data_IF_493197954236
#
_entry.id   IF_493197954236
#
_cell.length_a   1.000
_cell.length_b   1.000
_cell.length_c   1.000
_cell.angle_alpha   90.00
_cell.angle_beta   90.00
_cell.angle_gamma   90.00
#
_symmetry.space_group_name_H-M   'P 1'
#
loop_
_entity.id
_entity.type
_entity.pdbx_description
1 polymer ?
#
# COMPACT_ATOMS: atom_id res chain seq x y z
N UNK A 1 0.79 37.85 23.65
CA UNK A 1 1.73 37.84 25.00
C UNK A 1 2.94 36.87 24.09
N UNK A 2 4.37 37.77 24.23
CA UNK A 2 5.13 37.42 24.24
C UNK A 2 6.32 36.54 25.30
N UNK A 3 6.42 35.16 25.00
CA UNK A 3 6.72 34.00 25.35
C UNK A 3 8.46 34.16 26.12
N UNK A 4 8.51 34.66 27.55
CA UNK A 4 9.47 35.55 28.37
C UNK A 4 10.35 34.08 28.50
N UNK A 5 10.60 33.30 27.59
CA UNK A 5 11.96 32.04 28.62
C UNK A 5 13.16 32.60 29.15
N UNK A 6 13.90 32.01 30.25
CA UNK A 6 14.75 32.72 30.87
C UNK A 6 16.03 32.43 29.71
N UNK A 7 17.43 33.03 29.79
CA UNK A 7 18.69 32.83 28.84
C UNK A 7 19.04 31.41 29.10
N UNK A 8 18.85 30.90 30.07
CA UNK A 8 19.04 29.59 30.55
C UNK A 8 18.50 28.42 29.58
N UNK A 9 17.25 28.49 29.65
CA UNK A 9 16.14 28.13 29.16
C UNK A 9 16.46 28.13 27.51
N UNK A 10 16.81 29.18 27.20
CA UNK A 10 17.00 29.87 25.55
C UNK A 10 18.53 28.66 25.23
N UNK A 11 19.32 28.79 26.12
CA UNK A 11 20.43 27.95 25.64
C UNK A 11 20.22 26.66 25.64
N UNK A 12 19.53 25.51 26.50
CA UNK A 12 19.19 24.70 26.69
C UNK A 12 18.07 24.23 25.35
N UNK A 13 17.22 24.84 24.83
CA UNK A 13 16.79 24.31 23.56
C UNK A 13 17.49 24.32 22.56
N UNK A 14 18.63 25.70 22.28
CA UNK A 14 19.49 25.40 20.99
C UNK A 14 20.44 24.23 21.13
N UNK A 15 20.85 24.01 22.33
CA UNK A 15 21.85 22.55 22.61
C UNK A 15 21.22 21.44 22.56
N UNK A 16 20.19 21.34 22.56
CA UNK A 16 19.19 19.90 22.31
C UNK A 16 18.43 20.83 20.73
N UNK A 17 17.80 21.51 20.04
CA UNK A 17 18.29 21.36 18.92
C UNK A 17 19.77 21.02 17.36
N UNK A 18 21.05 21.19 18.28
CA UNK A 18 22.36 21.07 17.89
C UNK A 18 22.28 20.03 17.50
N UNK A 19 21.76 19.11 18.76
CA UNK A 19 22.30 17.36 18.96
C UNK A 19 21.32 16.79 18.39
N UNK A 20 20.40 17.36 18.03
CA UNK A 20 18.97 16.73 16.77
C UNK A 20 19.73 16.97 15.51
N UNK A 21 20.10 17.90 14.98
CA UNK A 21 20.77 18.17 13.78
C UNK A 21 22.00 16.99 13.75
N UNK A 22 22.96 17.15 14.60
CA UNK A 22 24.04 16.10 14.81
C UNK A 22 23.33 14.60 14.37
N UNK A 23 22.91 14.42 15.31
CA UNK A 23 22.02 12.99 14.97
C UNK A 23 21.54 12.89 13.72
N UNK A 24 20.56 13.99 13.06
CA UNK A 24 20.56 13.91 11.72
C UNK A 24 21.41 13.99 10.63
N UNK A 25 22.32 14.71 10.70
CA UNK A 25 23.64 14.34 9.85
C UNK A 25 24.20 13.11 9.97
N UNK A 26 24.83 12.72 11.63
CA UNK A 26 25.38 11.01 11.70
C UNK A 26 24.28 10.25 10.61
N UNK A 27 22.91 10.16 11.23
CA UNK A 27 22.16 9.71 10.25
C UNK A 27 22.18 9.62 8.63
N UNK A 28 22.36 10.37 8.08
CA UNK A 28 22.54 10.73 6.80
C UNK A 28 23.77 10.16 6.24
N UNK A 29 24.91 10.38 7.51
CA UNK A 29 26.35 10.12 6.57
C UNK A 29 26.33 8.54 6.66
N UNK A 30 25.75 7.91 7.54
CA UNK A 30 25.46 6.36 7.57
C UNK A 30 24.79 5.53 6.64
N UNK A 31 23.88 6.68 6.05
CA UNK A 31 22.78 6.11 4.93
C UNK A 31 23.47 6.60 3.66
N UNK A 32 24.29 7.18 3.69
CA UNK A 32 25.51 7.32 2.17
C UNK A 32 26.26 6.34 2.21
N UNK A 33 27.08 6.13 3.35
CA UNK A 33 28.14 5.35 3.51
C UNK A 33 27.24 4.12 3.29
N UNK A 34 26.44 3.53 3.62
CA UNK A 34 25.49 2.01 3.21
C UNK A 34 25.05 1.93 1.68
N UNK A 35 24.69 3.19 1.38
CA UNK A 35 24.60 2.76 -0.27
C UNK A 35 25.69 3.05 -1.36
N UNK A 36 26.94 3.65 -1.04
CA UNK A 36 28.01 3.71 -0.94
C UNK A 36 28.76 2.10 -1.06
N UNK A 37 28.88 1.72 -0.07
CA UNK A 37 29.47 0.23 -0.09
C UNK A 37 28.37 -1.01 0.13
N UNK A 38 27.91 -0.75 -1.01
CA UNK A 38 26.57 -2.17 -1.02
C UNK A 38 27.19 -3.27 -1.40
N UNK A 39 27.13 -4.12 -0.71
CA UNK A 39 27.55 -5.48 -0.37
C UNK A 39 29.28 -5.67 -0.29
N UNK A 40 29.73 -4.50 0.16
CA UNK A 40 31.41 -4.84 0.49
C UNK A 40 31.84 -3.93 1.43
N UNK A 41 32.80 -3.84 2.17
CA UNK A 41 33.37 -3.27 3.36
C UNK A 41 34.02 -1.93 2.77
N UNK A 42 34.54 -1.95 1.76
CA UNK A 42 35.22 -0.82 0.78
C UNK A 42 34.00 0.15 0.17
N UNK A 43 34.51 1.29 -0.40
CA UNK A 43 33.67 2.17 -1.36
C UNK A 43 34.20 0.92 -2.79
N UNK A 44 33.28 0.93 -3.59
CA UNK A 44 33.68 0.38 -5.22
C UNK A 44 34.44 1.25 -5.73
N UNK A 45 35.82 0.55 -5.96
CA UNK A 45 36.72 1.28 -6.89
C UNK A 45 36.50 1.58 -8.09
N UNK A 46 36.80 2.09 -8.29
CA UNK A 46 36.47 2.30 -10.09
C UNK A 46 38.00 1.86 -10.38
N UNK A 47 37.74 1.18 -11.49
CA UNK A 47 39.11 0.19 -12.22
C UNK A 47 39.64 1.05 -13.81
N UNK A 48 38.55 1.72 -13.75
CA UNK A 48 38.94 2.90 -15.42
C UNK A 48 39.83 3.72 -15.05
N UNK A 49 40.98 3.42 -16.13
CA UNK A 49 42.18 3.93 -16.58
C UNK A 49 41.72 5.87 -16.60
N UNK A 50 41.99 7.01 -16.09
CA UNK A 50 42.11 7.96 -16.19
C UNK A 50 40.61 8.55 -16.78
N UNK A 51 39.52 8.60 -15.63
CA UNK A 51 38.22 8.40 -15.81
C UNK A 51 37.96 10.05 -15.92
N UNK A 52 38.52 10.67 -15.58
CA UNK A 52 38.52 12.46 -15.79
C UNK A 52 39.10 13.04 -16.93
N UNK A 53 38.51 13.79 -17.67
CA UNK A 53 39.46 14.40 -18.85
C UNK A 53 40.75 15.48 -18.31
N UNK A 54 41.04 16.20 -17.03
CA UNK A 54 41.83 16.87 -16.49
C UNK A 54 42.84 15.78 -16.49
N UNK A 55 43.00 14.23 -16.29
CA UNK A 55 43.89 13.84 -16.40
C UNK A 55 44.60 13.47 -17.50
N UNK A 56 43.43 12.95 -18.57
CA UNK A 56 44.18 13.17 -19.84
C UNK A 56 44.81 14.40 -20.49
N UNK A 57 44.02 15.47 -20.38
CA UNK A 57 44.88 17.07 -20.54
C UNK A 57 45.81 17.32 -19.76
N UNK A 58 46.26 16.41 -19.09
CA UNK A 58 48.50 16.93 -18.19
C UNK A 58 48.83 16.32 -18.85
N UNK A 59 50.17 17.47 -18.44
CA UNK A 59 50.99 16.92 -19.70
C UNK A 59 52.24 15.64 -19.13
N UNK A 60 51.34 14.91 -18.16
CA UNK A 60 51.39 13.71 -17.70
C UNK A 60 51.33 12.43 -18.00
N UNK A 61 50.37 12.88 -18.92
CA UNK A 61 49.50 11.85 -20.11
C UNK A 61 50.16 11.16 -21.10
N UNK A 62 50.84 9.65 -20.19
CA UNK A 62 52.09 8.95 -21.34
C UNK A 62 51.46 7.94 -22.53
N UNK A 63 51.73 7.87 -23.84
CA UNK A 63 51.57 6.87 -24.83
C UNK A 63 51.02 5.31 -24.27
N UNK A 64 51.92 5.13 -22.88
CA UNK A 64 51.22 3.86 -21.96
C UNK A 64 50.13 4.05 -21.40
N UNK A 65 49.91 5.26 -20.93
CA UNK A 65 48.21 5.96 -20.47
C UNK A 65 47.35 5.38 -21.43
N UNK A 66 48.21 6.36 -22.82
CA UNK A 66 46.92 6.00 -23.58
C UNK A 66 46.28 4.35 -24.35
N UNK A 67 47.61 3.44 -24.18
CA UNK A 67 47.45 2.39 -24.66
C UNK A 67 46.62 1.64 -23.50
N UNK A 68 46.64 2.27 -22.70
CA UNK A 68 45.51 1.67 -21.17
C UNK A 68 44.49 1.91 -21.02
N UNK A 69 44.08 3.08 -21.75
CA UNK A 69 42.76 4.01 -21.83
C UNK A 69 42.00 2.84 -23.22
N UNK A 70 42.83 3.09 -24.16
CA UNK A 70 42.00 2.23 -25.13
C UNK A 70 41.76 0.82 -25.20
N UNK A 71 42.36 -0.29 -24.67
CA UNK A 71 42.09 -1.07 -23.92
C UNK A 71 41.08 -1.17 -23.52
N UNK A 72 40.75 -0.50 -21.89
CA UNK A 72 39.85 -0.15 -21.30
C UNK A 72 38.79 0.10 -22.33
N UNK A 73 38.41 0.56 -23.16
CA UNK A 73 37.47 1.24 -24.23
C UNK A 73 36.56 0.23 -24.90
N UNK A 74 37.97 -0.68 -25.72
CA UNK A 74 37.24 -1.87 -26.22
C UNK A 74 36.89 -3.00 -25.52
N UNK A 75 37.27 -3.02 -24.35
CA UNK A 75 36.49 -3.88 -23.52
C UNK A 75 34.98 -3.95 -22.56
N UNK A 76 34.74 -2.57 -23.10
CA UNK A 76 33.23 -1.99 -23.34
C UNK A 76 32.57 -2.51 -23.52
N UNK A 77 33.11 -3.04 -25.10
CA UNK A 77 32.57 -3.59 -26.36
C UNK A 77 32.48 -4.86 -25.89
N UNK A 78 30.67 -4.73 -25.73
CA UNK A 78 29.79 -6.47 -25.68
C UNK A 78 30.15 -7.26 -26.84
N UNK A 79 30.41 -8.51 -27.09
CA UNK A 79 30.36 -9.30 -27.60
C UNK A 79 29.12 -9.67 -28.36
N UNK A 80 29.07 -9.96 -29.39
CA UNK A 80 27.59 -10.49 -30.29
C UNK A 80 26.79 -11.23 -29.67
N UNK A 81 27.29 -12.19 -28.81
CA UNK A 81 26.74 -13.19 -28.66
C UNK A 81 26.65 -12.68 -26.76
N UNK A 82 26.58 -11.92 -26.75
CA UNK A 82 25.87 -10.99 -25.24
C UNK A 82 24.97 -10.19 -25.24
N UNK A 83 23.95 -9.79 -24.39
CA UNK A 83 23.50 -11.12 -23.32
C UNK A 83 23.04 -12.34 -23.59
N UNK A 84 23.73 -12.80 -22.82
CA UNK A 84 23.69 -14.37 -22.87
C UNK A 84 22.17 -14.68 -21.82
N UNK A 85 21.47 -15.12 -21.96
CA UNK A 85 19.94 -15.14 -21.05
C UNK A 85 20.17 -16.51 -20.35
N UNK A 86 20.85 -16.82 -19.21
CA UNK A 86 21.17 -18.07 -18.43
C UNK A 86 19.92 -18.31 -17.82
N UNK A 87 19.17 -18.84 -18.02
CA UNK A 87 17.46 -19.78 -17.03
C UNK A 87 17.66 -19.75 -16.10
N UNK A 88 19.05 -20.84 -15.62
CA UNK A 88 18.99 -20.82 -14.28
C UNK A 88 19.07 -20.29 -13.10
N UNK A 89 19.66 -18.37 -13.51
CA UNK A 89 19.44 -17.33 -12.91
C UNK A 89 18.81 -16.51 -12.95
N UNK A 90 17.42 -16.37 -14.04
CA UNK A 90 16.22 -16.02 -14.39
C UNK A 90 15.57 -16.75 -13.77
N UNK A 91 15.38 -18.03 -13.24
CA UNK A 91 14.50 -18.71 -12.97
C UNK A 91 13.33 -18.07 -11.96
N UNK A 92 12.10 -17.68 -12.75
CA UNK A 92 10.95 -17.15 -11.91
C UNK A 92 10.05 -18.44 -10.95
N UNK A 93 9.60 -18.49 -10.22
CA UNK A 93 8.56 -19.37 -9.47
C UNK A 93 7.45 -19.77 -10.35
N UNK A 94 7.70 -20.97 -10.62
CA UNK A 94 6.15 -21.70 -11.08
C UNK A 94 4.90 -21.01 -11.54
N UNK A 95 4.55 -20.51 -10.10
CA UNK A 95 3.19 -19.55 -9.96
C UNK A 95 3.04 -18.44 -10.89
N UNK A 96 4.71 -17.92 -10.69
CA UNK A 96 5.07 -16.52 -11.21
C UNK A 96 5.07 -16.34 -12.58
N UNK A 97 5.42 -17.87 -13.08
CA UNK A 97 5.46 -17.93 -14.77
C UNK A 97 4.39 -17.80 -15.19
N UNK A 98 3.53 -19.15 -14.48
CA UNK A 98 1.99 -19.08 -14.70
C UNK A 98 0.99 -18.06 -15.02
N UNK A 99 1.31 -17.53 -14.13
CA UNK A 99 0.21 -15.58 -13.80
C UNK A 99 0.96 -14.53 -15.23
N UNK A 100 2.51 -14.72 -15.16
CA UNK A 100 3.15 -13.55 -16.38
C UNK A 100 2.83 -14.03 -17.78
N UNK A 101 2.56 -15.54 -17.85
CA UNK A 101 2.52 -16.01 -19.48
C UNK A 101 1.70 -15.44 -20.14
N UNK A 102 0.05 -14.96 -19.81
CA UNK A 102 -0.68 -14.46 -20.46
C UNK A 102 -0.34 -13.21 -21.19
N UNK A 103 0.31 -12.38 -19.94
CA UNK A 103 0.51 -10.99 -20.27
C UNK A 103 2.04 -11.06 -21.38
N UNK A 104 2.72 -11.96 -20.97
CA UNK A 104 3.77 -12.44 -21.57
C UNK A 104 3.92 -12.31 -23.22
N UNK A 105 2.62 -13.05 -23.19
CA UNK A 105 2.58 -13.32 -24.98
C UNK A 105 1.50 -12.05 -25.20
N UNK A 106 0.90 -11.66 -25.06
CA UNK A 106 0.17 -10.54 -25.40
C UNK A 106 1.68 -8.82 -25.38
N UNK A 107 2.48 -9.18 -24.35
CA UNK A 107 3.53 -7.58 -25.08
C UNK A 107 4.12 -8.31 -26.20
N UNK A 108 4.65 -9.52 -26.23
CA UNK A 108 4.84 -10.27 -27.62
C UNK A 108 4.39 -10.02 -29.13
N UNK A 109 2.45 -9.53 -28.61
CA UNK A 109 1.80 -9.62 -29.91
C UNK A 109 2.01 -8.18 -29.58
N UNK A 110 1.76 -7.25 -29.09
CA UNK A 110 2.72 -5.56 -29.17
C UNK A 110 3.27 -5.23 -29.15
N UNK A 111 4.79 -5.90 -29.23
CA UNK A 111 6.11 -5.20 -30.22
C UNK A 111 6.16 -5.75 -31.29
N UNK A 112 5.10 -6.76 -31.70
CA UNK A 112 4.92 -7.29 -33.20
C UNK A 112 4.02 -6.37 -34.05
N UNK A 113 3.33 -5.41 -33.53
CA UNK A 113 2.25 -4.51 -34.10
C UNK A 113 3.11 -2.68 -34.21
N UNK A 114 4.53 -3.08 -33.83
CA UNK A 114 5.12 -1.97 -34.17
C UNK A 114 5.07 -0.69 -33.20
N UNK A 115 4.03 -0.76 -32.29
CA UNK A 115 4.54 0.08 -30.88
C UNK A 115 6.17 0.45 -30.77
N UNK A 116 6.28 2.58 -30.25
CA UNK A 116 6.89 2.22 -29.80
C UNK A 116 7.08 1.84 -28.33
N UNK A 117 8.56 1.64 -28.02
CA UNK A 117 8.95 0.61 -27.32
C UNK A 117 8.43 1.48 -25.59
N UNK A 118 8.52 3.00 -25.38
CA UNK A 118 7.91 3.48 -24.53
C UNK A 118 6.67 3.08 -24.15
N UNK A 119 5.63 2.93 -25.23
CA UNK A 119 3.76 2.72 -24.82
C UNK A 119 3.66 1.40 -24.25
N UNK A 120 4.76 0.33 -25.00
CA UNK A 120 4.82 -0.58 -25.03
C UNK A 120 5.14 -1.32 -23.54
N UNK A 121 5.96 -0.53 -22.86
CA UNK A 121 6.57 -0.73 -21.40
C UNK A 121 5.63 -0.18 -20.37
N UNK A 122 4.81 0.74 -21.16
CA UNK A 122 3.74 1.57 -20.27
C UNK A 122 2.20 0.78 -19.94
N UNK A 123 2.01 -0.14 -20.72
CA UNK A 123 1.46 -1.14 -21.37
C UNK A 123 1.57 -1.93 -20.20
N UNK A 124 2.48 -2.98 -20.22
CA UNK A 124 3.38 -4.36 -19.89
C UNK A 124 3.11 -3.72 -17.89
N UNK A 125 3.23 -2.48 -17.75
CA UNK A 125 3.33 -2.08 -16.30
C UNK A 125 1.63 -1.84 -15.62
N UNK A 126 1.09 -0.90 -16.30
CA UNK A 126 -0.57 -0.73 -15.82
C UNK A 126 -1.58 -1.78 -16.00
N UNK A 127 -1.54 -3.09 -17.34
CA UNK A 127 -2.45 -3.68 -17.42
C UNK A 127 -2.55 -4.82 -16.62
N UNK A 128 -1.20 -5.35 -15.57
CA UNK A 128 -1.47 -6.18 -14.87
C UNK A 128 -2.28 -5.82 -13.54
N UNK A 129 -1.75 -4.61 -13.22
CA UNK A 129 -2.43 -3.89 -11.52
C UNK A 129 -4.10 -3.45 -12.34
N UNK A 130 -4.68 -3.17 -13.33
CA UNK A 130 -5.63 -2.54 -13.63
C UNK A 130 -6.26 -4.17 -13.60
N UNK A 131 -5.90 -5.05 -14.51
CA UNK A 131 -6.90 -6.28 -14.24
C UNK A 131 -6.92 -7.16 -12.97
N UNK A 132 -5.66 -7.12 -11.96
CA UNK A 132 -5.82 -7.47 -10.76
C UNK A 132 -6.58 -6.22 -10.20
N UNK A 133 -7.04 -5.18 -9.79
CA UNK A 133 -7.32 -4.20 -9.33
C UNK A 133 -9.10 -4.58 -9.27
N UNK A 134 -9.46 -4.79 -10.77
CA UNK A 134 -11.02 -4.43 -10.84
C UNK A 134 -11.33 -6.26 -10.86
N UNK A 135 -10.37 -6.58 -10.60
CA UNK A 135 -11.05 -8.20 -10.11
C UNK A 135 -10.72 -8.73 -8.74
N UNK A 136 -10.08 -7.85 -7.70
CA UNK A 136 -10.42 -7.74 -6.86
C UNK A 136 -11.03 -6.82 -6.18
N UNK A 137 -11.85 -6.00 -6.61
CA UNK A 137 -12.99 -4.85 -6.80
C UNK A 137 -14.13 -5.68 -6.82
N UNK A 138 -14.30 -6.76 -8.22
CA UNK A 138 -15.45 -7.55 -8.50
C UNK A 138 -15.55 -8.80 -7.36
N UNK A 139 -14.36 -9.24 -7.10
CA UNK A 139 -14.30 -10.39 -5.76
C UNK A 139 -15.02 -10.09 -4.46
N UNK A 140 -14.69 -8.64 -4.20
CA UNK A 140 -14.88 -7.79 -2.93
C UNK A 140 -16.76 -7.59 -2.87
N UNK A 141 -16.99 -7.02 -4.11
CA UNK A 141 -18.84 -6.99 -4.40
C UNK A 141 -19.59 -7.96 -3.75
N UNK A 142 -18.79 -8.92 -4.75
CA UNK A 142 -19.86 -10.53 -5.18
C UNK A 142 -19.27 -10.39 -3.57
N UNK A 143 -18.10 -10.81 -3.09
CA UNK A 143 -18.49 -11.41 -1.41
C UNK A 143 -19.24 -10.55 -0.48
N UNK A 144 -19.59 -9.46 -0.75
CA UNK A 144 -20.18 -8.37 0.26
C UNK A 144 -21.96 -8.64 -0.68
N UNK A 145 -22.34 -9.45 -1.31
CA UNK A 145 -23.19 -8.87 -1.99
C UNK A 145 -24.34 -10.34 -1.58
N UNK A 146 -23.04 -11.63 -1.56
CA UNK A 146 -23.74 -13.21 -1.57
C UNK A 146 -23.87 -13.26 -0.21
N UNK A 147 -22.33 -13.38 0.57
CA UNK A 147 -22.03 -13.78 2.25
C UNK A 147 -21.77 -12.26 3.11
N UNK A 148 -22.52 -11.47 3.10
CA UNK A 148 -22.66 -10.53 3.92
C UNK A 148 -22.58 -10.90 5.39
N UNK A 149 -21.76 -10.63 6.49
CA UNK A 149 -21.88 -11.24 7.99
C UNK A 149 -23.35 -11.27 8.53
N UNK A 150 -24.38 -11.98 8.61
CA UNK A 150 -25.89 -12.13 9.79
C UNK A 150 -25.49 -12.93 10.48
N UNK A 151 -26.48 -12.52 11.59
CA UNK A 151 -26.46 -13.57 12.81
C UNK A 151 -26.82 -14.55 12.53
N UNK A 152 -27.14 -15.25 11.41
CA UNK A 152 -26.89 -16.82 11.19
C UNK A 152 -25.79 -17.27 11.17
N UNK A 153 -24.70 -16.55 9.91
CA UNK A 153 -23.13 -17.18 9.83
C UNK A 153 -22.12 -16.40 10.64
N UNK A 154 -22.68 -15.74 11.67
CA UNK A 154 -21.20 -15.53 12.24
C UNK A 154 -19.88 -15.11 11.77
N UNK A 155 -19.58 -15.26 10.30
CA UNK A 155 -18.77 -15.04 9.60
C UNK A 155 -19.02 -14.24 8.41
N UNK A 156 -18.22 -13.29 7.84
CA UNK A 156 -17.93 -12.29 6.54
C UNK A 156 -17.46 -11.22 7.11
N UNK A 157 -17.80 -10.23 6.24
CA UNK A 157 -17.89 -8.34 6.67
C UNK A 157 -19.15 -7.98 7.35
N UNK A 158 -19.19 -7.35 7.97
CA UNK A 158 -20.35 -6.67 8.38
C UNK A 158 -19.77 -5.46 7.64
N UNK A 159 -21.86 -5.26 6.81
CA UNK A 159 -22.46 -4.29 5.74
C UNK A 159 -22.99 -3.45 6.74
N UNK A 160 -22.66 -2.38 7.20
CA UNK A 160 -23.79 -1.42 7.20
C UNK A 160 -23.87 -0.66 6.37
N UNK A 161 -25.40 -0.42 5.76
CA UNK A 161 -25.82 0.71 5.03
C UNK A 161 -25.72 2.27 6.08
N UNK A 162 -25.33 3.28 6.05
CA UNK A 162 -25.76 4.24 6.35
C UNK A 162 -26.96 4.32 5.89
N UNK A 163 -27.94 5.02 6.76
CA UNK A 163 -29.03 5.13 6.37
C UNK A 163 -28.79 6.67 5.54
N UNK A 164 -29.47 6.36 4.45
CA UNK A 164 -29.68 7.46 3.10
C UNK A 164 -29.69 9.34 3.64
N UNK A 165 -28.69 9.56 3.89
CA UNK A 165 -28.18 10.72 4.53
C UNK A 165 -26.60 11.18 3.86
N UNK A 166 -26.83 10.90 2.65
CA UNK A 166 -25.21 11.33 2.01
C UNK A 166 -25.31 12.29 0.59
N UNK A 167 -26.73 12.32 0.35
CA UNK A 167 -27.12 13.42 -0.51
C UNK A 167 -27.32 14.84 0.59
N UNK A 168 -26.45 15.55 0.84
CA UNK A 168 -25.98 16.56 1.45
C UNK A 168 -27.75 17.23 2.20
N UNK A 169 -27.40 17.17 3.74
CA UNK A 169 -28.84 17.79 3.92
C UNK A 169 -27.99 19.07 4.39
N UNK A 170 -28.58 19.99 3.19
CA UNK A 170 -28.63 21.26 3.17
C UNK A 170 -29.30 22.26 4.17
N UNK A 171 -28.79 23.20 4.19
CA UNK A 171 -29.87 23.92 5.56
C UNK A 171 -30.92 24.31 4.75
N UNK A 172 -32.28 24.35 5.77
CA UNK A 172 -33.40 24.58 5.18
C UNK A 172 -34.06 23.80 3.96
N UNK A 173 -33.98 22.52 3.81
CA UNK A 173 -34.18 21.65 3.65
C UNK A 173 -35.32 20.53 4.75
N UNK A 174 -36.30 19.70 3.66
CA UNK A 174 -36.99 19.16 4.76
C UNK A 174 -35.89 17.92 5.32
N UNK A 175 -35.06 17.47 4.73
CA UNK A 175 -33.95 16.71 4.84
C UNK A 175 -33.14 16.98 6.36
N UNK A 176 -32.93 18.52 5.96
CA UNK A 176 -32.14 19.10 7.23
C UNK A 176 -33.13 19.07 8.45
N UNK A 177 -34.07 18.86 8.29
CA UNK A 177 -34.92 19.51 10.10
C UNK A 177 -34.80 17.54 10.30
N UNK A 178 -35.02 16.94 9.60
CA UNK A 178 -34.74 15.33 10.20
C UNK A 178 -33.59 14.69 10.74
N UNK A 179 -32.63 15.44 10.05
CA UNK A 179 -30.76 15.30 10.89
C UNK A 179 -31.02 15.81 11.98
N UNK A 180 -31.49 17.33 11.60
CA UNK A 180 -31.19 17.59 13.29
C UNK A 180 -32.29 16.82 14.44
N UNK A 181 -33.68 16.12 13.90
CA UNK A 181 -34.34 15.64 15.01
C UNK A 181 -33.80 14.50 15.11
N UNK A 182 -32.10 13.85 14.58
CA UNK A 182 -31.94 12.84 14.57
C UNK A 182 -32.54 11.64 14.26
N UNK A 183 -33.54 11.67 13.81
CA UNK A 183 -34.03 10.58 12.98
C UNK A 183 -33.28 9.59 11.80
N UNK A 184 -31.87 10.13 11.68
CA UNK A 184 -31.55 9.38 10.50
C UNK A 184 -30.20 8.18 11.45
N UNK A 185 -29.91 9.10 12.78
CA UNK A 185 -28.73 8.04 13.32
C UNK A 185 -29.84 6.70 13.94
N UNK A 186 -28.84 5.49 13.30
CA UNK A 186 -29.39 4.17 13.78
C UNK A 186 -29.59 4.08 15.09
N UNK A 187 -30.44 3.61 15.87
CA UNK A 187 -30.00 3.47 18.02
C UNK A 187 -29.14 2.65 17.75
N UNK A 188 -28.53 2.59 18.66
CA UNK A 188 -27.23 1.92 18.99
C UNK A 188 -27.42 0.47 19.00
N UNK A 189 -28.72 0.02 19.61
CA UNK A 189 -28.99 -1.17 19.28
C UNK A 189 -29.28 -1.54 18.16
N UNK A 190 -29.59 -0.94 17.12
CA UNK A 190 -29.60 -1.71 15.57
C UNK A 190 -28.11 -1.79 14.84
N UNK A 191 -26.82 -1.15 16.04
CA UNK A 191 -25.83 -1.60 15.27
C UNK A 191 -25.05 -2.90 15.22
N UNK A 192 -25.77 -3.64 16.12
CA UNK A 192 -25.19 -4.94 16.61
C UNK A 192 -26.15 -6.01 16.09
N UNK A 193 -27.45 -5.84 15.90
CA UNK A 193 -28.27 -6.25 15.21
C UNK A 193 -28.34 -7.56 14.19
N UNK A 194 -27.57 -7.12 13.49
CA UNK A 194 -26.96 -8.05 12.38
C UNK A 194 -27.77 -8.38 11.45
N UNK A 195 -29.52 -8.17 10.96
CA UNK A 195 -30.40 -8.45 10.43
C UNK A 195 -31.12 -9.22 11.62
N UNK A 196 -31.12 -9.48 12.81
CA UNK A 196 -31.63 -10.76 13.54
C UNK A 196 -33.59 -9.70 13.92
N UNK A 197 -33.21 -8.36 13.65
CA UNK A 197 -34.53 -7.93 13.97
C UNK A 197 -35.73 -8.05 12.65
N UNK A 198 -34.90 -8.23 11.58
CA UNK A 198 -35.87 -9.15 10.47
C UNK A 198 -36.45 -10.51 10.27
N UNK A 199 -36.13 -10.97 11.37
CA UNK A 199 -36.36 -12.74 10.70
C UNK A 199 -38.07 -13.04 10.73
N UNK A 200 -38.11 -14.07 9.89
CA UNK A 200 -39.63 -14.06 9.88
C UNK A 200 -39.96 -15.52 11.03
N UNK A 201 -38.93 -16.43 11.04
CA UNK A 201 -39.12 -17.47 12.55
C UNK A 201 -38.87 -17.05 14.14
N UNK A 202 -39.64 -17.09 14.43
CA UNK A 202 -39.42 -17.36 16.13
C UNK A 202 -39.71 -15.68 16.66
N UNK A 203 -41.19 -15.27 16.15
CA UNK A 203 -41.28 -13.72 16.40
C UNK A 203 -42.67 -14.40 17.61
N UNK A 204 -43.24 -15.27 17.39
CA UNK A 204 -45.02 -15.37 17.99
C UNK A 204 -44.48 -16.18 19.72
N UNK A 205 -43.41 -17.13 19.31
CA UNK A 205 -43.64 -18.00 20.45
C UNK A 205 -43.23 -17.08 21.52
N UNK A 206 -42.31 -15.48 21.85
CA UNK A 206 -42.07 -14.89 22.98
C UNK A 206 -43.62 -14.66 23.41
N UNK A 207 -44.59 -14.43 23.46
CA UNK A 207 -45.53 -14.04 23.99
C UNK A 207 -46.21 -15.16 24.53
N UNK A 208 -45.96 -16.55 24.28
CA UNK A 208 -47.08 -17.73 25.08
C UNK A 208 -46.09 -17.54 26.31
N UNK A 209 -44.49 -17.55 26.18
CA UNK A 209 -43.40 -18.39 27.51
C UNK A 209 -43.78 -16.93 28.99
N UNK A 210 -44.65 -15.97 28.55
CA UNK A 210 -44.35 -14.74 29.45
C UNK A 210 -45.72 -14.70 30.55
N UNK A 211 -46.73 -15.26 29.62
CA UNK A 211 -47.90 -15.63 30.30
C UNK A 211 -48.25 -16.68 31.33
N UNK A 212 -47.26 -17.59 31.07
CA UNK A 212 -47.60 -18.90 32.09
C UNK A 212 -46.70 -18.83 33.66
N UNK A 213 -46.67 -17.81 34.33
CA UNK A 213 -46.19 -17.66 35.35
C UNK A 213 -47.31 -18.44 36.71
N UNK A 214 -46.65 -19.38 37.27
CA UNK A 214 -47.64 -20.03 38.21
C UNK A 214 -48.46 -18.94 39.41
N UNK A 215 -49.61 -18.76 39.15
CA UNK A 215 -50.51 -18.02 40.21
C UNK A 215 -50.03 -19.07 41.82
N UNK A 216 -49.37 -18.17 42.43
CA UNK A 216 -49.28 -19.21 44.05
C UNK A 216 -50.20 -18.32 44.77
N UNK A 217 -51.24 -19.26 44.92
CA UNK A 217 -52.21 -18.98 45.70
C UNK A 217 -51.89 -19.12 47.21
N UNK A 218 -51.39 -18.16 47.81
CA UNK A 218 -51.32 -17.76 49.07
C UNK A 218 -53.08 -17.90 50.50
N UNK A 219 -53.08 -19.11 50.65
CA UNK A 219 -54.31 -18.89 51.72
C UNK A 219 -53.16 -18.63 53.26
N UNK A 220 -53.77 -18.32 53.91
CA UNK A 220 -53.30 -17.57 55.17
C UNK A 220 -54.29 -18.35 55.89
N UNK A 221 -54.85 -18.95 56.57
CA UNK A 221 -55.62 -19.31 57.79
C UNK A 221 -55.18 -18.01 58.99
N UNK A 222 -56.15 -17.46 59.31
CA UNK A 222 -56.71 -17.50 60.89
C UNK A 222 -57.92 -17.64 61.22
#
# INVERSE_FOLDING_TARGET
MADNKSVAQRSASSVDAIKKMEKELYREALMRDYDLKRGSKYPPMSIEPFPYERQRLSGNYTDADRALRKQWLQDQILTDREPVHVERWMRRNIFRRIWNAPFDALDRALTRTGLPLSATYGIRFALPKLVAGLAAIYALCLHLKVAPRTWETGVGMVVTQANAVTRMSVPGTAEWERFQNGEFYRSKESFDDLGFSKRSAMRDETLLTSAAGPQMNGTVNQ
#
